data_IF_015874616244
#
_entry.id   IF_015874616244
#
_cell.length_a   1.000
_cell.length_b   1.000
_cell.length_c   1.000
_cell.angle_alpha   90.00
_cell.angle_beta   90.00
_cell.angle_gamma   90.00
#
_symmetry.space_group_name_H-M   'P 1'
#
loop_
_entity.id
_entity.type
_entity.pdbx_description
1 polymer ?
#
# COMPACT_ATOMS: atom_id res chain seq x y z
N UNK A 1 -8.94 -12.14 2.28
CA UNK A 1 -8.44 -11.78 1.00
C UNK A 1 -8.56 -12.50 -0.33
N UNK A 2 -9.63 -11.86 -1.64
CA UNK A 2 -8.90 -12.71 -2.78
C UNK A 2 -8.18 -12.26 -3.60
N UNK A 3 -8.08 -12.63 -4.56
CA UNK A 3 -7.21 -12.72 -5.99
C UNK A 3 -8.16 -13.03 -7.08
N UNK A 4 -9.03 -12.58 -7.93
CA UNK A 4 -9.52 -12.32 -8.76
C UNK A 4 -8.81 -12.18 -9.66
N UNK A 5 -8.74 -13.88 -10.99
CA UNK A 5 -7.23 -13.20 -11.75
C UNK A 5 -8.59 -13.81 -13.43
N UNK A 6 -7.79 -12.74 -13.94
CA UNK A 6 -8.27 -12.90 -15.30
C UNK A 6 -7.44 -14.10 -16.33
N UNK A 7 -8.12 -14.86 -17.58
CA UNK A 7 -7.72 -16.03 -17.85
C UNK A 7 -6.53 -15.29 -18.67
N UNK A 8 -7.13 -15.10 -19.83
CA UNK A 8 -6.57 -14.40 -21.12
C UNK A 8 -6.05 -13.42 -20.99
N UNK A 9 -4.44 -13.14 -21.53
CA UNK A 9 -3.52 -12.36 -21.37
C UNK A 9 -3.24 -11.96 -20.23
N UNK A 10 -3.07 -13.27 -18.81
CA UNK A 10 -3.16 -13.11 -17.15
C UNK A 10 -2.41 -14.41 -17.01
N UNK A 11 -3.16 -14.92 -17.67
CA UNK A 11 -2.37 -16.58 -16.66
C UNK A 11 -2.33 -17.37 -17.86
N UNK A 12 -2.77 -17.63 -19.42
CA UNK A 12 -2.16 -17.59 -20.76
C UNK A 12 -1.73 -16.36 -21.47
N UNK A 13 -1.08 -16.19 -22.31
CA UNK A 13 -0.87 -15.85 -23.51
C UNK A 13 -2.02 -15.67 -24.48
N UNK A 14 -2.79 -13.82 -24.56
CA UNK A 14 -3.89 -14.17 -25.93
C UNK A 14 -3.36 -14.29 -26.91
N UNK A 15 -3.79 -15.05 -28.08
CA UNK A 15 -3.86 -14.54 -29.36
C UNK A 15 -4.14 -13.88 -29.98
N UNK A 16 -3.30 -13.47 -31.38
CA UNK A 16 -4.23 -11.99 -32.56
C UNK A 16 -5.79 -12.25 -32.77
N UNK A 17 -6.05 -13.41 -32.43
CA UNK A 17 -7.85 -13.63 -32.95
C UNK A 17 -8.88 -13.71 -31.81
N UNK A 18 -8.08 -13.28 -30.39
CA UNK A 18 -8.74 -13.17 -28.75
C UNK A 18 -8.78 -14.48 -28.34
N UNK A 19 -9.21 -15.44 -29.15
CA UNK A 19 -9.33 -16.85 -29.04
C UNK A 19 -8.43 -17.87 -29.15
N UNK A 20 -8.42 -18.80 -27.76
CA UNK A 20 -7.45 -20.21 -27.29
C UNK A 20 -8.37 -21.63 -27.50
N UNK A 21 -8.27 -21.71 -28.83
CA UNK A 21 -8.96 -22.40 -29.30
C UNK A 21 -8.65 -24.12 -29.82
N UNK A 22 -7.37 -23.98 -29.50
CA UNK A 22 -6.75 -25.13 -30.06
C UNK A 22 -5.89 -25.08 -28.49
N UNK A 23 -4.82 -26.62 -28.51
CA UNK A 23 -3.84 -26.50 -27.83
C UNK A 23 -2.35 -25.95 -28.72
N UNK A 24 -2.22 -25.65 -29.73
CA UNK A 24 -1.04 -24.68 -31.14
C UNK A 24 -1.37 -23.63 -30.12
N UNK A 25 -2.44 -22.79 -29.58
CA UNK A 25 -2.65 -21.65 -29.17
C UNK A 25 -2.26 -21.35 -27.67
N UNK A 26 -2.13 -22.12 -27.63
CA UNK A 26 -1.65 -22.35 -25.79
C UNK A 26 -0.24 -21.94 -25.20
N UNK A 27 -0.24 -20.87 -24.58
CA UNK A 27 0.62 -20.15 -24.25
C UNK A 27 0.47 -20.11 -23.02
N UNK A 28 0.95 -20.48 -22.05
CA UNK A 28 1.16 -20.09 -20.51
C UNK A 28 2.15 -18.71 -20.73
N UNK A 29 1.67 -17.40 -19.63
CA UNK A 29 1.94 -16.38 -19.18
C UNK A 29 3.05 -16.76 -18.81
N UNK A 30 4.97 -15.84 -19.51
CA UNK A 30 5.87 -16.00 -18.40
C UNK A 30 6.01 -16.13 -17.01
N UNK A 31 6.42 -17.21 -16.46
CA UNK A 31 6.93 -17.23 -15.01
C UNK A 31 5.52 -17.52 -14.12
N UNK A 32 4.10 -17.64 -14.62
CA UNK A 32 3.29 -17.56 -14.07
C UNK A 32 2.96 -18.74 -12.99
N UNK A 33 3.81 -19.72 -13.24
CA UNK A 33 3.48 -21.33 -12.79
C UNK A 33 4.29 -20.83 -11.31
N UNK A 34 5.80 -20.37 -11.58
CA UNK A 34 6.90 -20.32 -10.15
C UNK A 34 6.21 -19.33 -9.50
N UNK A 35 5.34 -17.77 -10.17
CA UNK A 35 5.17 -16.82 -8.86
C UNK A 35 3.45 -17.32 -8.45
N UNK A 36 2.43 -17.43 -9.28
CA UNK A 36 1.35 -17.95 -8.69
C UNK A 36 1.64 -19.18 -7.75
N UNK A 37 2.47 -20.03 -8.15
CA UNK A 37 2.96 -20.91 -7.14
C UNK A 37 3.12 -20.77 -5.85
N UNK A 38 4.39 -19.49 -5.65
CA UNK A 38 4.47 -18.94 -4.17
C UNK A 38 3.39 -18.37 -3.99
N UNK A 39 2.60 -17.32 -4.67
CA UNK A 39 1.49 -16.47 -4.04
C UNK A 39 0.47 -17.73 -3.30
N UNK A 40 0.31 -18.55 -3.69
CA UNK A 40 -0.73 -20.00 -3.46
C UNK A 40 -0.23 -20.35 -2.42
N UNK A 41 1.18 -20.36 -1.93
CA UNK A 41 1.69 -21.19 -0.93
C UNK A 41 2.19 -19.94 0.20
N UNK A 42 2.87 -19.40 -0.07
CA UNK A 42 3.18 -18.34 0.79
C UNK A 42 2.33 -17.04 1.31
N UNK A 43 1.60 -16.76 0.73
CA UNK A 43 0.59 -15.83 0.78
C UNK A 43 -1.36 -16.32 1.42
N UNK A 44 -1.77 -15.70 2.35
CA UNK A 44 -3.05 -15.83 2.29
C UNK A 44 -4.28 -15.34 1.62
N UNK A 45 -4.15 -15.81 -0.03
CA UNK A 45 -5.11 -15.35 -0.75
C UNK A 45 -5.64 -16.92 -1.28
N UNK A 46 -7.67 -16.50 -1.16
CA UNK A 46 -8.20 -17.34 -2.33
C UNK A 46 -7.88 -16.98 -3.97
N UNK A 47 -7.65 -17.96 -4.61
CA UNK A 47 -7.89 -17.50 -5.72
C UNK A 47 -8.95 -18.03 -6.45
N UNK A 48 -9.35 -17.07 -7.29
CA UNK A 48 -10.97 -17.03 -8.52
C UNK A 48 -10.10 -16.75 -9.76
N UNK A 49 -10.62 -17.64 -10.21
CA UNK A 49 -10.46 -17.11 -12.06
C UNK A 49 -11.82 -16.60 -12.27
N UNK A 50 -11.60 -15.56 -12.95
CA UNK A 50 -13.03 -14.51 -13.61
C UNK A 50 -13.08 -14.26 -15.02
N UNK A 51 -13.46 -14.63 -15.87
CA UNK A 51 -13.05 -14.44 -17.51
C UNK A 51 -14.13 -14.10 -18.57
N UNK A 52 -14.09 -13.44 -19.13
CA UNK A 52 -15.28 -13.41 -20.43
C UNK A 52 -14.69 -13.87 -21.29
N UNK A 53 -15.67 -14.67 -21.83
CA UNK A 53 -15.19 -15.70 -22.80
C UNK A 53 -16.61 -15.61 -23.94
N UNK A 54 -16.13 -14.65 -24.92
CA UNK A 54 -17.08 -14.33 -26.04
C UNK A 54 -17.68 -14.86 -26.84
N UNK A 55 -18.99 -15.52 -26.83
CA UNK A 55 -19.96 -16.10 -27.74
C UNK A 55 -19.46 -18.02 -27.00
N UNK A 56 -19.08 -18.31 -26.24
CA UNK A 56 -18.85 -19.71 -25.31
C UNK A 56 -20.24 -20.53 -25.59
N UNK A 57 -20.11 -21.64 -26.84
CA UNK A 57 -21.14 -22.31 -26.75
C UNK A 57 -22.00 -22.27 -27.83
N UNK A 58 -21.42 -20.69 -28.86
CA UNK A 58 -21.81 -20.47 -30.28
C UNK A 58 -20.95 -21.29 -30.89
N UNK A 59 -21.42 -20.96 -32.53
CA UNK A 59 -20.41 -21.85 -33.96
C UNK A 59 -19.08 -21.12 -33.55
N UNK A 60 -19.47 -19.87 -33.43
CA UNK A 60 -18.06 -18.92 -33.68
C UNK A 60 -16.76 -19.62 -31.88
N UNK A 61 -17.53 -20.09 -31.10
CA UNK A 61 -16.42 -20.92 -29.93
C UNK A 61 -17.43 -21.93 -29.41
N UNK A 62 -17.20 -22.80 -29.62
CA UNK A 62 -17.67 -24.15 -29.51
C UNK A 62 -16.97 -24.61 -28.58
N UNK A 63 -18.27 -25.02 -27.66
CA UNK A 63 -17.54 -25.75 -26.00
C UNK A 63 -16.33 -26.87 -26.28
N UNK A 64 -16.86 -27.75 -26.89
CA UNK A 64 -16.43 -28.70 -27.73
C UNK A 64 -14.33 -28.52 -27.78
N UNK A 65 -13.82 -27.37 -28.20
CA UNK A 65 -12.65 -26.78 -28.10
C UNK A 65 -12.43 -26.12 -27.02
N UNK A 66 -13.00 -25.49 -26.35
CA UNK A 66 -12.77 -25.00 -24.89
C UNK A 66 -12.98 -25.56 -23.64
N UNK A 67 -13.44 -26.31 -23.46
CA UNK A 67 -13.49 -27.06 -22.27
C UNK A 67 -11.71 -27.74 -22.26
N UNK A 68 -11.39 -28.50 -23.30
CA UNK A 68 -10.62 -29.87 -23.43
C UNK A 68 -9.47 -29.03 -22.76
N UNK A 69 -9.12 -27.57 -23.30
CA UNK A 69 -7.94 -26.81 -22.90
C UNK A 69 -8.04 -26.12 -21.74
N UNK A 70 -9.09 -25.69 -21.34
CA UNK A 70 -9.54 -25.02 -20.15
C UNK A 70 -9.01 -26.17 -18.37
N UNK A 71 -9.72 -27.49 -19.30
CA UNK A 71 -9.44 -28.36 -17.91
C UNK A 71 -7.93 -28.66 -18.17
N UNK A 72 -7.34 -28.38 -18.91
CA UNK A 72 -5.65 -29.00 -19.40
C UNK A 72 -5.18 -27.85 -18.39
N UNK A 73 -5.58 -26.33 -18.71
CA UNK A 73 -5.26 -25.20 -17.57
C UNK A 73 -4.81 -25.69 -15.91
N UNK A 74 -6.19 -25.77 -15.96
CA UNK A 74 -6.73 -25.97 -14.38
C UNK A 74 -5.87 -26.96 -13.87
N UNK A 75 -5.64 -28.37 -14.77
CA UNK A 75 -4.74 -29.56 -14.21
C UNK A 75 -3.33 -29.23 -14.18
N UNK A 76 -2.92 -28.14 -15.30
CA UNK A 76 -1.70 -27.67 -15.11
C UNK A 76 -0.60 -27.31 -13.65
N UNK A 77 -1.75 -25.91 -13.32
CA UNK A 77 -1.79 -25.17 -12.27
C UNK A 77 -1.79 -25.74 -10.86
N UNK A 78 -2.97 -27.07 -11.15
CA UNK A 78 -3.16 -28.44 -9.96
C UNK A 78 -1.46 -28.98 -9.55
N UNK A 79 -0.85 -29.26 -10.91
CA UNK A 79 0.28 -29.68 -10.90
C UNK A 79 1.30 -29.18 -9.75
N UNK A 80 1.35 -28.08 -9.98
CA UNK A 80 2.14 -26.73 -9.36
C UNK A 80 1.29 -26.56 -8.36
N UNK A 81 0.81 -27.27 -7.34
CA UNK A 81 -0.09 -27.00 -6.48
C UNK A 81 -1.28 -25.79 -6.16
N UNK A 82 -1.28 -25.44 -6.95
CA UNK A 82 -1.84 -24.17 -7.33
C UNK A 82 -3.97 -24.19 -7.88
N UNK A 83 -4.19 -23.99 -6.40
CA UNK A 83 -6.13 -24.54 -6.62
C UNK A 83 -6.42 -23.22 -6.62
N UNK A 84 -7.64 -23.46 -7.61
CA UNK A 84 -8.89 -21.70 -7.83
C UNK A 84 -10.09 -22.54 -6.95
N UNK A 85 -10.58 -22.06 -6.13
CA UNK A 85 -11.59 -21.75 -5.19
C UNK A 85 -13.05 -21.86 -6.22
N UNK A 86 -12.79 -21.06 -7.15
CA UNK A 86 -13.80 -20.77 -8.14
C UNK A 86 -13.42 -20.28 -9.80
N UNK A 87 -13.76 -20.76 -10.69
CA UNK A 87 -13.64 -20.77 -11.86
C UNK A 87 -15.33 -19.83 -12.35
N UNK A 88 -15.23 -18.89 -12.76
CA UNK A 88 -16.52 -17.70 -13.49
C UNK A 88 -16.60 -17.64 -15.00
N UNK A 89 -17.16 -17.60 -15.68
CA UNK A 89 -17.10 -17.58 -17.10
C UNK A 89 -18.02 -16.84 -17.02
N UNK A 90 -18.42 -15.62 -17.80
CA UNK A 90 -19.11 -15.36 -18.70
C UNK A 90 -19.01 -15.49 -20.38
N UNK A 91 -20.40 -15.54 -21.16
CA UNK A 91 -20.02 -16.41 -22.02
C UNK A 91 -20.74 -15.53 -22.95
N UNK A 92 -21.33 -14.40 -22.81
CA UNK A 92 -22.14 -13.55 -23.53
C UNK A 92 -20.69 -12.63 -24.17
N UNK A 93 -21.32 -11.86 -25.42
CA UNK A 93 -20.61 -10.86 -26.44
C UNK A 93 -20.68 -9.16 -25.50
N UNK A 94 -20.18 -8.52 -25.54
CA UNK A 94 -19.88 -7.27 -25.14
C UNK A 94 -20.93 -6.59 -25.02
N UNK A 95 -21.94 -6.88 -26.83
CA UNK A 95 -22.81 -6.27 -27.09
C UNK A 95 -24.36 -6.05 -26.41
N UNK A 96 -24.37 -7.34 -25.35
CA UNK A 96 -25.44 -7.96 -24.91
C UNK A 96 -25.40 -6.89 -23.62
N UNK A 97 -24.15 -6.46 -22.89
CA UNK A 97 -24.21 -5.66 -21.87
C UNK A 97 -25.00 -6.58 -20.49
N UNK A 98 -24.24 -8.14 -20.62
CA UNK A 98 -24.70 -8.93 -19.42
C UNK A 98 -24.18 -8.31 -17.93
N UNK A 99 -25.63 -8.60 -16.86
CA UNK A 99 -24.92 -8.22 -15.90
C UNK A 99 -23.46 -9.25 -14.83
N UNK A 100 -23.63 -10.53 -15.52
CA UNK A 100 -22.34 -11.33 -15.49
C UNK A 100 -21.11 -10.78 -15.86
N UNK A 101 -20.78 -10.09 -17.30
CA UNK A 101 -20.02 -9.69 -17.95
C UNK A 101 -18.85 -8.28 -17.54
N UNK A 102 -17.70 -9.21 -16.86
CA UNK A 102 -16.49 -7.56 -16.61
C UNK A 102 -17.05 -6.58 -17.82
N UNK A 103 -16.92 -5.27 -16.84
CA UNK A 103 -16.45 -5.10 -15.47
C UNK A 103 -18.06 -4.91 -14.24
N UNK A 104 -19.03 -5.66 -14.93
CA UNK A 104 -20.21 -6.05 -14.10
C UNK A 104 -19.78 -7.27 -13.07
N UNK A 105 -20.26 -6.75 -11.81
CA UNK A 105 -20.12 -7.86 -10.62
C UNK A 105 -21.36 -9.27 -10.45
N UNK A 106 -22.08 -9.37 -11.26
CA UNK A 106 -23.17 -10.58 -11.16
C UNK A 106 -22.67 -11.78 -11.35
N UNK A 107 -21.59 -11.87 -11.05
CA UNK A 107 -20.35 -13.41 -10.90
C UNK A 107 -19.98 -13.83 -9.44
N UNK A 108 -19.85 -12.59 -8.88
CA UNK A 108 -19.28 -12.39 -7.86
C UNK A 108 -20.35 -11.71 -6.92
N UNK A 109 -21.38 -11.97 -6.67
CA UNK A 109 -22.63 -11.57 -5.37
C UNK A 109 -22.00 -12.79 -4.29
N UNK A 110 -21.92 -14.00 -4.32
CA UNK A 110 -21.29 -14.72 -3.81
C UNK A 110 -20.20 -14.41 -2.29
N UNK A 111 -19.44 -13.25 -3.00
CA UNK A 111 -18.46 -12.42 -2.51
C UNK A 111 -18.38 -11.24 -2.00
N UNK A 112 -19.22 -10.54 -2.77
CA UNK A 112 -19.51 -9.12 -2.27
C UNK A 112 -20.72 -8.75 -0.80
N UNK A 113 -21.73 -10.28 -1.03
CA UNK A 113 -22.86 -10.77 0.10
C UNK A 113 -21.94 -11.38 1.15
N UNK A 114 -20.94 -12.04 1.16
CA UNK A 114 -20.78 -12.26 2.52
C UNK A 114 -19.35 -11.37 3.14
N UNK A 115 -19.70 -11.52 4.89
CA UNK A 115 -18.88 -10.29 5.44
C UNK A 115 -17.38 -11.02 5.81
N UNK A 116 -16.87 -12.35 5.13
CA UNK A 116 -15.90 -12.70 5.74
C UNK A 116 -14.95 -12.79 4.78
N UNK A 117 -15.19 -12.24 3.51
CA UNK A 117 -14.45 -12.06 2.43
C UNK A 117 -14.01 -10.10 2.45
N UNK A 118 -12.92 -9.87 2.72
CA UNK A 118 -12.37 -8.54 3.08
C UNK A 118 -11.77 -8.09 1.19
N UNK A 119 -13.14 -7.65 0.24
CA UNK A 119 -12.69 -7.04 -0.57
C UNK A 119 -12.02 -5.55 -1.02
N UNK A 120 -11.70 -5.40 0.32
CA UNK A 120 -10.70 -3.69 0.31
C UNK A 120 -9.21 -4.36 0.25
N UNK A 121 -9.08 -4.86 0.33
CA UNK A 121 -7.64 -5.54 0.75
C UNK A 121 -7.44 -6.62 -0.01
N UNK A 122 -8.41 -7.65 -1.20
CA UNK A 122 -8.42 -7.97 -2.34
C UNK A 122 -7.66 -7.14 -3.75
N UNK A 123 -7.72 -8.04 -4.85
CA UNK A 123 -6.91 -7.83 -5.72
C UNK A 123 -7.75 -8.60 -7.35
N UNK A 124 -7.76 -7.45 -7.95
CA UNK A 124 -8.27 -7.97 -9.61
C UNK A 124 -7.06 -7.82 -10.61
N UNK A 125 -6.37 -9.12 -10.73
CA UNK A 125 -5.39 -9.21 -11.70
C UNK A 125 -6.13 -9.73 -13.45
N UNK A 126 -5.54 -8.27 -14.30
CA UNK A 126 -5.68 -8.37 -15.87
C UNK A 126 -4.88 -7.68 -16.53
N UNK A 127 -5.18 -7.69 -18.22
CA UNK A 127 -4.96 -7.42 -19.09
C UNK A 127 -5.15 -6.14 -19.26
N UNK A 128 -6.69 -6.23 -19.28
CA UNK A 128 -8.09 -4.97 -19.79
C UNK A 128 -8.05 -4.35 -18.76
N UNK A 129 -8.57 -2.89 -19.32
CA UNK A 129 -9.06 -1.66 -18.35
C UNK A 129 -10.52 -2.43 -17.71
N UNK A 130 -11.42 -3.08 -18.13
CA UNK A 130 -12.37 -3.95 -18.10
C UNK A 130 -11.62 -4.63 -16.62
N UNK A 131 -10.99 -4.90 -16.12
CA UNK A 131 -10.46 -5.98 -15.00
C UNK A 131 -9.88 -4.25 -13.83
N UNK A 132 -9.63 -3.36 -14.32
CA UNK A 132 -9.50 -2.37 -13.30
C UNK A 132 -10.76 -1.81 -12.76
N UNK A 133 -11.75 -1.88 -13.73
CA UNK A 133 -13.11 -1.52 -13.43
C UNK A 133 -13.99 -2.36 -13.00
N UNK A 134 -13.75 -3.69 -12.88
CA UNK A 134 -14.48 -4.39 -12.54
C UNK A 134 -13.84 -4.26 -10.39
N UNK A 135 -12.11 -4.36 -10.45
CA UNK A 135 -12.20 -3.74 -9.64
C UNK A 135 -12.32 -2.52 -8.31
N UNK A 136 -12.62 -1.50 -9.27
CA UNK A 136 -13.22 -0.29 -8.75
C UNK A 136 -14.67 -0.74 -8.74
N UNK A 137 -15.49 -1.53 -8.87
CA UNK A 137 -16.69 -1.57 -8.62
C UNK A 137 -17.30 -3.13 -7.86
N UNK A 138 -15.80 -3.41 -7.05
CA UNK A 138 -15.64 -4.36 -5.87
C UNK A 138 -15.22 -3.96 -4.79
N UNK A 139 -14.92 -2.81 -5.05
CA UNK A 139 -14.18 -1.65 -3.93
C UNK A 139 -13.18 -2.11 -3.63
N UNK A 140 -11.89 -3.04 -4.22
CA UNK A 140 -11.11 -3.79 -4.15
C UNK A 140 -9.82 -2.81 -5.12
N UNK A 141 -8.88 -3.30 -5.74
CA UNK A 141 -7.50 -2.63 -6.15
C UNK A 141 -7.56 -3.46 -7.72
N UNK A 142 -7.17 -3.16 -8.22
CA UNK A 142 -6.77 -3.45 -9.66
C UNK A 142 -4.99 -3.76 -9.51
N UNK A 143 -4.55 -4.96 -10.02
CA UNK A 143 -3.09 -5.13 -11.22
C UNK A 143 -3.21 -5.27 -11.95
N UNK A 144 -2.76 -4.27 -12.90
CA UNK A 144 -2.63 -4.03 -14.52
C UNK A 144 -1.87 -5.03 -14.89
N UNK A 145 -1.60 -6.39 -15.87
CA UNK A 145 -0.62 -6.87 -16.22
C UNK A 145 -0.70 -6.68 -17.84
N UNK A 146 -0.25 -5.79 -17.94
CA UNK A 146 -0.61 -5.02 -19.57
C UNK A 146 0.46 -3.65 -19.91
N UNK A 147 1.05 -3.73 -21.38
CA UNK A 147 1.95 -2.05 -21.43
C UNK A 147 0.73 -1.22 -22.19
N UNK A 148 -0.35 -2.22 -22.91
CA UNK A 148 -1.41 -1.06 -23.34
C UNK A 148 -2.66 -1.28 -22.46
N UNK A 149 -2.85 0.46 -22.21
CA UNK A 149 -4.31 0.73 -21.37
C UNK A 149 -5.24 0.39 -22.35
N UNK A 150 -4.81 0.39 -23.77
CA UNK A 150 -6.34 1.02 -24.52
C UNK A 150 -7.18 -0.28 -24.51
N UNK A 151 -6.66 -1.68 -24.42
CA UNK A 151 -7.54 -2.92 -24.00
C UNK A 151 -8.73 -2.69 -23.54
N UNK A 152 -9.63 -2.82 -24.15
CA UNK A 152 -11.10 -3.16 -23.38
C UNK A 152 -11.58 -1.81 -23.31
N UNK A 153 -10.89 -0.31 -23.55
CA UNK A 153 -11.49 0.68 -23.25
C UNK A 153 -12.64 1.22 -24.12
N UNK A 154 -13.16 0.92 -24.85
CA UNK A 154 -14.52 0.51 -25.58
C UNK A 154 -15.65 0.17 -25.00
N UNK A 155 -15.08 -1.13 -24.02
CA UNK A 155 -16.26 -1.38 -23.36
C UNK A 155 -16.75 -0.81 -22.03
N UNK A 156 -16.32 0.19 -21.77
CA UNK A 156 -16.03 1.30 -20.47
C UNK A 156 -16.75 2.54 -20.49
N UNK A 157 -17.96 2.84 -20.20
CA UNK A 157 -18.40 4.17 -20.46
C UNK A 157 -17.94 5.68 -19.49
N UNK A 158 -16.85 4.96 -18.39
CA UNK A 158 -16.68 5.83 -17.46
C UNK A 158 -15.66 5.32 -17.18
N UNK A 159 -13.98 6.05 -17.12
CA UNK A 159 -12.79 6.29 -16.69
C UNK A 159 -12.73 6.80 -15.76
N UNK A 160 -13.49 8.01 -14.80
CA UNK A 160 -12.96 8.24 -13.63
C UNK A 160 -12.26 7.32 -12.61
N UNK A 161 -11.36 7.92 -11.48
CA UNK A 161 -10.54 6.93 -10.88
C UNK A 161 -10.14 5.71 -11.02
N UNK A 162 -10.03 5.15 -12.29
CA UNK A 162 -9.57 4.18 -12.63
C UNK A 162 -7.92 4.03 -12.31
N UNK A 163 -6.82 5.17 -12.84
CA UNK A 163 -5.35 5.37 -12.15
C UNK A 163 -5.58 5.30 -10.71
N UNK A 164 -6.45 5.32 -9.90
CA UNK A 164 -6.69 5.37 -8.37
C UNK A 164 -6.77 3.83 -7.93
N UNK A 165 -7.50 3.22 -8.52
CA UNK A 165 -7.75 1.93 -8.50
C UNK A 165 -6.27 0.60 -8.45
N UNK A 166 -5.59 1.40 -9.70
CA UNK A 166 -4.63 0.89 -10.28
C UNK A 166 -3.55 0.78 -8.89
N UNK A 167 -3.23 -0.22 -8.45
CA UNK A 167 -2.33 -0.22 -7.08
C UNK A 167 -0.87 -0.82 -7.41
N UNK A 168 -1.09 -1.80 -8.65
CA UNK A 168 0.35 -2.62 -9.32
C UNK A 168 0.17 -2.34 -11.10
N UNK A 169 1.20 -1.68 -11.69
CA UNK A 169 1.10 -2.05 -13.51
C UNK A 169 2.38 -2.60 -13.44
N UNK A 170 2.53 -3.98 -14.09
CA UNK A 170 3.18 -3.99 -14.30
C UNK A 170 3.14 -5.47 -15.96
N UNK A 171 3.92 -6.32 -16.35
CA UNK A 171 4.07 -7.45 -17.07
C UNK A 171 4.74 -8.81 -16.56
N UNK A 172 4.95 -8.43 -15.11
CA UNK A 172 5.63 -9.91 -14.56
C UNK A 172 4.68 -10.22 -13.63
N UNK A 173 4.80 -11.30 -13.33
CA UNK A 173 4.42 -12.23 -12.22
C UNK A 173 5.46 -12.15 -11.29
N UNK A 174 6.59 -12.48 -11.23
CA UNK A 174 7.80 -11.54 -10.33
C UNK A 174 6.95 -10.46 -9.41
N UNK A 175 7.14 -9.29 -10.09
CA UNK A 175 6.69 -7.72 -9.57
C UNK A 175 4.97 -8.22 -9.40
N UNK A 176 4.04 -9.29 -9.55
CA UNK A 176 3.07 -9.26 -8.40
C UNK A 176 3.11 -9.86 -7.36
N UNK A 177 3.93 -11.02 -7.06
CA UNK A 177 4.25 -11.80 -6.10
C UNK A 177 4.86 -10.69 -5.19
N UNK A 178 6.22 -10.21 -5.60
CA UNK A 178 6.76 -9.12 -4.93
C UNK A 178 6.06 -8.22 -4.60
N UNK A 179 5.18 -7.90 -4.82
CA UNK A 179 3.96 -6.64 -4.34
C UNK A 179 2.89 -6.89 -3.35
N UNK A 180 2.23 -8.22 -3.43
CA UNK A 180 1.37 -8.68 -3.01
C UNK A 180 2.00 -9.79 -1.41
N UNK A 181 3.31 -10.01 -1.46
CA UNK A 181 3.98 -10.23 -0.40
C UNK A 181 4.21 -9.25 0.27
N UNK A 182 4.40 -8.15 0.11
CA UNK A 182 4.34 -6.69 0.97
C UNK A 182 3.48 -6.41 1.65
N UNK A 183 3.50 -6.77 3.13
CA UNK A 183 2.44 -6.36 3.81
C UNK A 183 1.67 -4.91 3.55
N UNK A 184 0.32 -4.05 3.83
CA UNK A 184 0.10 -2.78 3.91
C UNK A 184 1.23 -2.15 4.83
N UNK A 185 1.59 -0.99 4.89
CA UNK A 185 1.91 -0.65 5.86
C UNK A 185 0.98 0.79 5.94
N UNK A 186 0.14 0.64 6.81
CA UNK A 186 -0.89 1.24 6.78
C UNK A 186 -0.77 1.50 8.30
N UNK A 187 -1.14 1.91 9.13
CA UNK A 187 -1.79 1.81 10.16
C UNK A 187 -2.89 3.12 10.72
N UNK A 188 -3.69 2.70 12.07
CA UNK A 188 -4.33 3.94 12.83
C UNK A 188 -4.56 3.85 13.74
N UNK A 189 -4.24 5.01 14.45
CA UNK A 189 -4.79 4.59 15.97
C UNK A 189 -5.22 5.80 16.64
N UNK A 190 -5.99 5.50 17.87
CA UNK A 190 -6.95 6.39 18.53
C UNK A 190 -6.27 6.58 19.83
N UNK A 191 -6.22 7.90 20.92
CA UNK A 191 -5.46 7.27 22.24
C UNK A 191 -5.80 8.67 22.65
N UNK A 192 -6.63 8.16 24.16
CA UNK A 192 -7.62 9.17 24.46
C UNK A 192 -6.92 8.71 25.92
N UNK A 193 -6.71 10.53 26.45
CA UNK A 193 -6.41 10.51 28.30
C UNK A 193 -7.27 11.29 28.83
N UNK A 194 -6.62 12.12 30.36
CA UNK A 194 -7.77 13.11 30.36
C UNK A 194 -7.18 14.08 29.67
N UNK A 195 -6.37 14.50 29.33
CA UNK A 195 -5.85 15.74 28.76
C UNK A 195 -5.86 15.90 27.12
N UNK A 196 -5.77 14.99 26.90
CA UNK A 196 -5.47 14.86 25.20
C UNK A 196 -6.37 13.75 24.45
N UNK A 197 -7.31 14.24 22.85
CA UNK A 197 -7.76 13.21 22.30
C UNK A 197 -7.21 13.06 21.10
N UNK A 198 -6.09 12.12 20.95
CA UNK A 198 -5.61 11.60 19.60
C UNK A 198 -5.73 10.77 18.34
N UNK A 199 -6.13 11.31 17.31
CA UNK A 199 -6.07 10.03 15.85
C UNK A 199 -5.04 10.48 15.24
N UNK A 200 -4.64 9.45 14.95
CA UNK A 200 -3.09 9.35 13.94
C UNK A 200 -4.29 8.31 12.71
N UNK A 201 -3.93 8.67 11.61
CA UNK A 201 -3.77 7.64 10.34
C UNK A 201 -2.27 7.60 9.74
N UNK A 202 -1.98 6.46 9.73
CA UNK A 202 -0.51 6.58 8.72
C UNK A 202 -0.14 5.57 7.76
N UNK A 203 0.32 6.01 6.60
CA UNK A 203 0.81 5.72 5.17
C UNK A 203 1.78 4.90 5.12
N UNK A 204 2.95 4.88 5.15
CA UNK A 204 4.34 4.43 4.95
C UNK A 204 4.61 4.26 3.90
N UNK A 205 3.81 3.98 2.73
CA UNK A 205 4.14 3.61 1.75
C UNK A 205 3.47 4.82 0.59
N UNK A 206 3.23 6.17 1.53
CA UNK A 206 2.41 7.17 0.72
C UNK A 206 2.68 7.94 0.16
N UNK A 207 2.88 9.07 -0.27
CA UNK A 207 3.49 10.22 -0.73
C UNK A 207 3.74 11.26 -0.94
N UNK A 208 3.66 11.40 -0.08
CA UNK A 208 3.66 12.84 1.18
C UNK A 208 3.05 13.82 1.91
N UNK A 209 1.44 13.17 1.68
CA UNK A 209 0.19 14.13 1.94
C UNK A 209 0.37 14.19 3.20
N UNK A 210 -0.57 14.97 3.64
CA UNK A 210 -0.86 15.38 5.49
C UNK A 210 -2.07 16.31 5.86
N UNK A 211 -2.54 15.68 6.54
CA UNK A 211 -3.58 16.37 6.78
C UNK A 211 -3.45 16.72 8.93
N UNK A 212 -3.06 18.03 9.24
CA UNK A 212 -2.34 17.68 10.43
C UNK A 212 -2.40 19.19 11.30
N UNK A 213 -3.36 19.02 12.72
CA UNK A 213 -4.35 19.68 13.45
C UNK A 213 -4.00 19.02 14.85
N UNK A 214 -2.87 20.05 15.23
CA UNK A 214 -3.00 19.94 17.12
C UNK A 214 -3.02 21.22 17.80
N UNK A 215 -3.12 22.27 17.33
CA UNK A 215 -3.42 23.30 17.61
C UNK A 215 -1.84 24.35 18.15
N UNK A 216 -1.20 24.03 17.92
CA UNK A 216 0.07 24.39 17.90
C UNK A 216 0.40 24.31 16.37
N UNK A 217 0.39 25.72 15.90
CA UNK A 217 0.94 25.68 14.25
C UNK A 217 2.58 25.82 14.31
N UNK A 218 3.06 25.63 14.59
CA UNK A 218 4.79 25.51 14.97
C UNK A 218 4.71 23.96 15.05
N UNK A 219 3.89 23.26 15.52
CA UNK A 219 3.95 21.77 15.71
C UNK A 219 3.80 21.72 14.65
N UNK A 220 2.46 21.84 14.03
CA UNK A 220 1.90 21.13 13.22
C UNK A 220 2.97 21.25 11.81
N UNK A 221 3.72 22.65 11.71
CA UNK A 221 4.31 22.48 10.58
C UNK A 221 5.67 21.53 10.88
N UNK A 222 5.98 21.39 12.26
CA UNK A 222 7.41 20.26 12.08
C UNK A 222 7.08 18.70 11.82
N UNK A 223 5.73 18.73 12.06
CA UNK A 223 5.29 17.28 11.73
C UNK A 223 4.89 17.79 9.74
N UNK A 224 4.44 18.32 9.36
CA UNK A 224 4.60 18.30 7.90
C UNK A 224 5.62 17.91 6.98
N UNK A 225 6.72 18.40 8.16
CA UNK A 225 8.05 18.11 7.45
C UNK A 225 8.53 16.58 7.52
N UNK A 226 8.21 15.82 8.32
CA UNK A 226 8.15 14.61 8.81
C UNK A 226 7.11 13.29 7.34
N UNK A 227 5.92 13.82 6.91
CA UNK A 227 5.41 13.43 6.30
C UNK A 227 5.59 14.07 4.40
N UNK A 228 6.05 15.39 4.37
CA UNK A 228 6.85 15.75 3.04
C UNK A 228 7.79 15.17 2.93
N UNK A 229 9.09 15.36 3.54
CA UNK A 229 10.45 14.80 3.71
C UNK A 229 10.44 13.18 3.44
N UNK A 230 9.84 12.87 4.48
CA UNK A 230 9.64 11.13 4.42
C UNK A 230 8.66 9.82 3.48
N UNK A 231 7.93 11.26 2.69
CA UNK A 231 7.29 10.75 1.81
C UNK A 231 6.20 9.38 2.17
N UNK A 232 5.94 9.69 3.55
CA UNK A 232 4.27 9.16 3.79
C UNK A 232 3.23 9.96 3.62
N UNK A 233 2.08 9.26 4.04
CA UNK A 233 0.70 9.97 4.06
C UNK A 233 0.21 10.27 5.38
N UNK A 234 -0.07 10.96 6.27
CA UNK A 234 0.02 11.79 7.72
C UNK A 234 -1.13 11.98 7.85
N UNK A 235 -2.20 11.68 8.74
CA UNK A 235 -3.17 12.62 9.35
C UNK A 235 -2.83 12.29 10.65
N UNK A 236 -3.12 13.60 11.17
CA UNK A 236 -2.76 14.00 12.77
C UNK A 236 -4.02 14.46 13.13
N UNK A 237 -4.90 14.38 14.17
CA UNK A 237 -5.72 15.33 14.78
C UNK A 237 -5.95 15.17 16.17
N UNK A 238 -5.67 16.43 16.70
CA UNK A 238 -5.38 16.33 18.32
C UNK A 238 -6.83 17.51 19.03
N UNK A 239 -6.89 17.37 19.73
CA UNK A 239 -7.62 17.51 20.71
C UNK A 239 -7.02 17.75 22.06
N UNK A 240 -6.08 18.45 22.61
CA UNK A 240 -5.26 18.56 23.66
C UNK A 240 -5.41 19.68 25.38
N UNK A 241 -4.80 20.07 26.09
CA UNK A 241 -5.42 21.09 26.99
C UNK A 241 -4.88 21.77 27.10
N UNK A 242 -4.51 22.76 25.85
CA UNK A 242 -3.61 24.05 25.50
C UNK A 242 -3.74 24.70 26.39
N UNK A 243 -4.95 25.07 27.19
CA UNK A 243 -5.32 26.05 28.33
C UNK A 243 -4.51 26.05 29.59
N UNK A 244 -4.06 24.75 29.66
CA UNK A 244 -2.49 24.50 30.88
C UNK A 244 -1.62 24.93 30.24
N UNK A 245 -0.97 23.82 29.18
CA UNK A 245 0.47 23.97 28.76
C UNK A 245 0.42 23.31 27.11
N UNK A 246 1.30 23.36 26.48
CA UNK A 246 1.46 22.13 25.07
C UNK A 246 1.94 20.98 26.17
N UNK A 247 2.49 21.05 26.82
CA UNK A 247 3.10 19.84 27.24
C UNK A 247 2.51 18.79 26.45
N UNK A 248 1.39 18.23 27.45
CA UNK A 248 0.97 17.06 26.85
C UNK A 248 0.33 17.07 25.68
N UNK A 249 0.33 17.86 24.77
CA UNK A 249 -0.26 17.58 23.23
C UNK A 249 0.99 17.44 22.58
N UNK A 250 2.13 18.06 22.97
CA UNK A 250 3.28 17.27 22.40
C UNK A 250 3.70 15.54 22.64
N UNK A 251 4.04 15.57 23.95
CA UNK A 251 4.50 14.58 24.18
C UNK A 251 3.30 13.44 23.63
N UNK A 252 1.97 13.07 24.32
CA UNK A 252 1.05 12.48 23.80
C UNK A 252 0.96 12.40 22.37
N UNK A 253 1.26 13.32 21.52
CA UNK A 253 1.01 13.04 19.98
C UNK A 253 2.22 12.12 19.75
N UNK A 254 3.65 12.55 20.05
CA UNK A 254 4.89 11.81 19.84
C UNK A 254 4.91 10.52 19.97
N UNK A 255 4.19 10.31 21.38
CA UNK A 255 3.72 8.63 22.06
C UNK A 255 3.04 8.14 20.64
N UNK A 256 1.70 8.55 20.54
CA UNK A 256 1.00 8.28 19.51
C UNK A 256 1.92 7.85 18.13
N UNK A 257 2.21 8.95 17.58
CA UNK A 257 2.90 8.65 16.44
C UNK A 257 4.27 7.47 16.30
N UNK A 258 4.73 7.34 17.68
CA UNK A 258 5.96 6.13 17.83
C UNK A 258 4.76 5.02 17.36
N UNK A 259 3.59 4.47 18.46
CA UNK A 259 3.20 3.60 18.66
C UNK A 259 2.37 3.13 17.06
N UNK A 260 2.12 4.33 16.03
CA UNK A 260 1.25 4.25 15.01
C UNK A 260 2.45 3.37 14.06
N UNK A 261 3.43 3.72 14.52
CA UNK A 261 5.25 3.49 13.25
C UNK A 261 5.15 2.15 13.77
N UNK A 262 5.34 2.00 15.09
CA UNK A 262 5.07 0.40 15.08
C UNK A 262 4.33 -0.48 14.55
N UNK A 263 2.93 0.20 14.67
CA UNK A 263 1.74 -0.66 14.12
C UNK A 263 2.15 -0.40 12.67
N UNK A 264 2.65 0.33 12.06
CA UNK A 264 2.55 0.25 10.46
C UNK A 264 3.69 -0.39 9.91
N UNK A 265 5.02 -1.06 10.63
CA UNK A 265 6.01 -1.12 10.63
C UNK A 265 5.96 -2.86 10.75
N UNK A 266 4.57 -3.81 11.31
CA UNK A 266 4.82 -4.80 11.85
C UNK A 266 5.55 -6.06 12.54
N UNK A 267 6.20 -6.89 11.79
CA UNK A 267 7.41 -7.83 12.33
C UNK A 267 8.65 -6.94 11.96
N UNK A 268 8.48 -5.79 11.30
CA UNK A 268 10.06 -5.45 10.36
C UNK A 268 10.92 -6.04 10.23
N UNK A 269 10.29 -7.34 9.27
CA UNK A 269 11.06 -7.89 8.15
C UNK A 269 10.85 -7.19 6.22
N UNK A 270 11.90 -7.18 5.73
CA UNK A 270 12.13 -6.63 4.67
C UNK A 270 12.42 -4.87 4.81
N UNK A 271 12.38 -5.10 5.70
CA UNK A 271 12.95 -3.03 4.89
C UNK A 271 14.88 -2.95 5.84
N UNK A 272 14.84 -1.63 5.53
CA UNK A 272 16.43 -1.40 5.74
C UNK A 272 16.67 -0.87 6.74
N UNK A 273 16.09 -0.98 7.78
CA UNK A 273 16.04 -0.46 9.06
C UNK A 273 16.82 0.59 9.58
N UNK A 274 17.82 0.71 8.98
CA UNK A 274 18.63 2.24 9.28
C UNK A 274 18.54 3.51 8.66
N UNK A 275 18.96 4.57 8.56
CA UNK A 275 18.91 5.70 7.90
C UNK A 275 19.97 6.96 8.61
N UNK A 276 19.99 8.28 7.93
CA UNK A 276 21.22 9.46 8.80
C UNK A 276 20.97 10.58 7.87
N UNK A 277 21.35 11.42 7.79
CA UNK A 277 22.20 12.95 7.72
C UNK A 277 21.91 14.01 6.79
N UNK A 278 21.49 15.45 7.10
CA UNK A 278 21.06 16.80 6.29
C UNK A 278 21.96 17.43 6.61
N UNK A 279 22.51 18.70 6.15
CA UNK A 279 22.70 20.12 6.33
C UNK A 279 21.40 20.95 5.81
N UNK A 280 21.03 21.82 6.67
CA UNK A 280 20.36 23.28 6.48
C UNK A 280 21.14 24.78 6.78
N UNK A 281 21.36 25.30 5.54
CA UNK A 281 21.65 26.69 5.43
C UNK A 281 22.84 26.59 6.60
N UNK A 282 23.04 27.19 7.76
CA UNK A 282 23.99 27.52 8.21
C UNK A 282 24.02 26.13 9.94
N UNK A 283 22.95 25.10 9.42
CA UNK A 283 22.62 24.18 10.73
C UNK A 283 22.73 22.88 10.08
N UNK A 284 23.52 22.17 10.33
CA UNK A 284 23.90 20.95 10.43
C UNK A 284 23.42 19.77 11.21
N UNK A 285 22.44 18.54 11.23
CA UNK A 285 21.56 17.98 11.59
C UNK A 285 22.12 16.35 11.12
N UNK A 286 22.35 15.81 11.95
CA UNK A 286 22.81 14.12 12.27
C UNK A 286 21.52 13.33 12.99
N UNK A 287 20.82 12.54 12.17
CA UNK A 287 20.42 12.16 12.57
C UNK A 287 20.19 10.25 12.20
N UNK A 288 20.53 9.58 13.25
CA UNK A 288 20.77 7.59 12.82
C UNK A 288 19.41 7.29 13.64
N UNK A 289 18.51 6.48 13.25
CA UNK A 289 17.41 5.30 13.97
C UNK A 289 17.88 4.04 13.25
N UNK A 290 17.17 3.39 13.96
CA UNK A 290 17.56 1.99 14.31
C UNK A 290 16.37 1.26 15.08
N UNK A 291 15.12 0.54 14.20
CA UNK A 291 13.98 0.20 14.03
C UNK A 291 13.74 -1.12 14.99
N UNK A 292 15.34 -1.03 15.96
CA UNK A 292 15.68 -2.62 16.27
C UNK A 292 14.49 -3.06 17.73
N UNK A 293 13.55 -1.87 17.92
CA UNK A 293 12.90 -2.99 18.98
C UNK A 293 12.72 -2.53 20.55
N UNK A 294 14.19 -1.55 20.88
CA UNK A 294 14.87 -1.06 21.67
C UNK A 294 14.74 0.08 21.56
N UNK A 295 14.21 0.85 22.91
CA UNK A 295 13.93 2.49 22.90
C UNK A 295 15.08 3.04 23.30
N UNK A 296 16.01 3.80 22.94
CA UNK A 296 16.84 4.80 23.47
C UNK A 296 16.97 6.13 22.40
N UNK A 297 17.36 7.48 23.36
CA UNK A 297 17.10 8.40 22.42
C UNK A 297 18.77 8.68 22.84
N UNK A 298 19.88 9.27 21.99
CA UNK A 298 21.11 9.97 22.83
C UNK A 298 20.57 11.45 21.59
N UNK A 299 20.47 12.46 22.54
CA UNK A 299 20.65 13.88 22.33
C UNK A 299 21.67 14.75 22.40
N UNK A 300 22.34 15.30 21.54
CA UNK A 300 23.34 16.32 21.26
C UNK A 300 22.64 17.27 20.59
N UNK A 301 21.84 18.52 20.63
CA UNK A 301 21.77 19.74 20.42
C UNK A 301 20.99 20.56 21.55
N UNK A 302 21.83 21.31 21.34
CA UNK A 302 21.35 22.88 22.32
C UNK A 302 20.57 23.86 21.86
N UNK A 303 19.97 24.12 22.48
CA UNK A 303 18.89 25.50 22.32
C UNK A 303 19.18 26.20 23.59
N UNK A 304 19.67 28.11 23.08
CA UNK A 304 19.59 28.63 23.92
C UNK A 304 18.23 29.97 24.29
N UNK A 305 17.36 29.71 22.96
CA UNK A 305 16.25 30.37 22.98
C UNK A 305 15.03 29.52 23.56
N UNK A 306 14.52 30.03 24.79
CA UNK A 306 13.11 29.63 25.51
C UNK A 306 12.19 29.10 24.33
N UNK A 307 11.47 29.54 23.53
CA UNK A 307 10.68 29.35 22.62
C UNK A 307 11.11 29.58 20.94
N UNK A 308 10.68 28.40 19.64
CA UNK A 308 10.63 29.08 18.59
C UNK A 308 9.27 28.64 18.40
N UNK A 309 8.54 29.91 17.32
CA UNK A 309 7.42 29.89 17.43
C UNK A 309 6.72 29.88 18.69
N UNK A 310 5.71 29.15 18.44
CA UNK A 310 4.82 28.94 20.38
C UNK A 310 5.73 27.31 20.81
N UNK A 311 6.67 26.65 20.34
CA UNK A 311 6.64 25.44 20.93
C UNK A 311 8.14 25.72 21.72
N UNK A 312 7.90 25.50 23.36
CA UNK A 312 9.49 25.45 24.15
C UNK A 312 10.68 24.34 23.72
N UNK A 313 11.54 25.00 23.83
CA UNK A 313 12.76 24.33 23.44
C UNK A 313 13.38 23.57 23.69
N UNK A 314 12.84 22.98 25.24
CA UNK A 314 12.86 21.68 25.95
C UNK A 314 12.01 20.69 25.71
N UNK A 315 10.46 21.13 24.49
CA UNK A 315 9.64 19.88 23.96
C UNK A 315 10.43 19.27 22.98
N UNK A 316 11.42 19.70 22.30
CA UNK A 316 12.02 19.15 21.07
C UNK A 316 12.61 17.78 21.37
N UNK A 317 13.24 17.69 22.80
CA UNK A 317 13.52 16.54 23.53
C UNK A 317 12.81 15.68 23.60
N UNK A 318 12.09 16.27 24.72
CA UNK A 318 10.33 15.37 24.68
C UNK A 318 9.91 14.80 23.77
N UNK A 319 9.57 15.69 22.90
CA UNK A 319 9.18 14.69 21.05
C UNK A 319 9.76 13.59 20.83
N UNK A 320 11.02 13.66 20.79
CA UNK A 320 11.94 13.00 20.36
C UNK A 320 11.79 11.39 21.19
N UNK A 321 11.85 12.02 22.45
CA UNK A 321 11.86 10.66 23.53
C UNK A 321 10.48 9.70 23.38
N UNK A 322 9.57 10.90 23.59
CA UNK A 322 8.40 10.03 23.29
C UNK A 322 8.20 9.31 22.27
N UNK A 323 8.87 9.87 21.08
CA UNK A 323 8.21 8.71 19.39
C UNK A 323 9.18 7.38 19.63
N UNK A 324 10.47 7.78 20.27
CA UNK A 324 11.59 6.59 20.76
C UNK A 324 10.58 5.43 21.94
N UNK A 325 10.04 5.73 22.42
CA UNK A 325 9.05 5.47 23.59
C UNK A 325 7.97 4.48 22.73
N UNK A 326 7.22 5.17 21.91
CA UNK A 326 6.21 4.84 21.20
C UNK A 326 6.55 3.34 20.06
N UNK A 327 7.60 3.90 19.45
CA UNK A 327 8.24 3.27 17.97
C UNK A 327 9.00 2.26 18.74
N UNK A 328 9.59 2.35 19.54
CA UNK A 328 10.56 1.32 20.11
C UNK A 328 12.05 1.09 19.62
N UNK A 329 12.22 2.55 18.95
CA UNK A 329 13.00 2.76 18.39
C UNK A 329 14.54 3.12 18.60
N UNK A 330 16.07 3.21 18.37
CA UNK A 330 16.92 3.49 18.80
C UNK A 330 17.38 5.00 17.75
N UNK A 331 17.79 6.03 18.91
CA UNK A 331 17.67 7.69 17.63
C UNK A 331 18.87 8.10 18.34
N UNK A 332 19.95 8.53 17.69
CA UNK A 332 20.80 9.16 18.07
C UNK A 332 20.42 10.87 17.34
N UNK A 333 20.86 11.79 17.52
CA UNK A 333 20.35 13.37 16.85
C UNK A 333 21.89 14.10 17.96
N UNK A 334 21.92 14.77 16.73
CA UNK A 334 23.14 15.98 16.97
C UNK A 334 22.86 17.05 15.81
N UNK A 335 23.21 18.25 16.26
CA UNK A 335 22.61 19.16 16.12
C UNK A 335 23.41 20.43 16.01
N UNK A 336 24.06 21.36 15.08
CA UNK A 336 24.94 22.34 14.96
C UNK A 336 24.80 23.59 13.97
N UNK A 337 25.16 24.56 14.40
CA UNK A 337 24.17 25.98 13.71
C UNK A 337 23.75 27.34 14.88
N UNK A 338 23.67 28.44 14.50
CA UNK A 338 23.36 29.60 14.91
C UNK A 338 22.08 30.20 14.56
N UNK A 339 21.54 29.82 14.01
CA UNK A 339 19.75 29.90 14.19
C UNK A 339 19.20 28.66 14.35
N UNK A 340 18.45 28.88 15.55
CA UNK A 340 17.84 27.62 16.12
C UNK A 340 16.72 27.21 15.62
N UNK A 341 15.81 28.02 14.86
CA UNK A 341 14.49 27.77 13.98
C UNK A 341 15.11 26.51 12.65
N UNK A 342 16.29 27.20 11.86
CA UNK A 342 16.79 26.25 11.00
C UNK A 342 17.45 25.16 11.63
N UNK A 343 18.08 25.33 12.67
CA UNK A 343 18.42 24.20 13.70
C UNK A 343 17.42 22.79 14.06
N UNK A 344 16.18 23.29 14.67
CA UNK A 344 14.88 22.25 14.86
C UNK A 344 14.72 21.63 13.56
N UNK A 345 14.56 22.68 12.58
CA UNK A 345 13.60 22.40 11.31
C UNK A 345 14.57 21.36 10.30
N UNK A 346 16.00 21.48 10.40
CA UNK A 346 16.98 20.54 9.99
C UNK A 346 17.04 19.51 10.55
N UNK A 347 16.77 18.78 12.02
CA UNK A 347 16.74 18.09 12.45
C UNK A 347 15.18 17.18 12.56
N UNK A 348 13.96 17.77 12.22
CA UNK A 348 13.37 17.21 11.73
C UNK A 348 13.06 16.42 10.18
N UNK A 349 13.31 17.43 9.52
CA UNK A 349 14.14 17.33 8.13
C UNK A 349 14.95 16.09 8.20
N UNK A 350 16.08 15.84 8.56
CA UNK A 350 16.92 14.69 9.05
C UNK A 350 16.34 13.39 9.42
N UNK A 351 15.35 13.71 10.86
CA UNK A 351 14.82 12.66 11.10
C UNK A 351 13.92 12.25 9.94
N UNK A 352 12.82 12.35 9.25
CA UNK A 352 11.88 12.23 8.39
C UNK A 352 13.03 11.77 6.91
N UNK A 353 13.93 12.24 6.70
CA UNK A 353 14.77 11.28 5.77
C UNK A 353 15.54 9.91 6.13
N UNK A 354 15.84 10.02 7.15
CA UNK A 354 16.53 8.68 7.82
C UNK A 354 15.15 7.63 8.38
N UNK A 355 14.15 8.30 8.84
CA UNK A 355 12.51 7.25 8.53
C UNK A 355 12.57 6.58 7.18
N UNK A 356 12.54 7.39 6.26
CA UNK A 356 12.43 7.22 4.38
C UNK A 356 13.12 5.77 4.15
N UNK A 357 14.79 6.09 4.46
CA UNK A 357 15.41 5.21 4.59
C UNK A 357 15.57 4.31 5.14
N UNK A 358 15.39 4.51 6.44
CA UNK A 358 15.02 2.89 7.30
C UNK A 358 13.99 2.33 6.69
N UNK A 359 12.86 2.96 6.34
CA UNK A 359 11.53 2.42 5.99
C UNK A 359 11.38 1.60 4.29
N UNK A 360 12.38 1.77 3.89
CA UNK A 360 12.90 1.47 2.83
C UNK A 360 12.42 -0.15 2.67
N UNK A 361 11.70 -0.66 1.98
CA UNK A 361 11.66 -2.33 1.53
C UNK A 361 13.12 -2.78 1.09
N UNK A 362 13.12 -3.47 1.03
CA UNK A 362 14.59 -4.28 1.10
C UNK A 362 13.56 -5.66 0.64
N UNK A 363 13.26 -6.42 -0.47
CA UNK A 363 12.56 -8.04 -1.09
C UNK A 363 13.52 -8.97 -0.65
N UNK A 364 15.62 -8.79 -0.91
CA UNK A 364 15.91 -9.46 -0.20
C UNK A 364 16.49 -9.99 1.09
#
# INVERSE_FOLDING_TARGET
>A
QILFIDRDGTLILEPNDYQVDSFEKLEFYPEVFTYLGKIANELNYELVIVTNQDGLGTDSHPEEKFWPIQNFIIKSFKNENVYFSDILIDKTFSSENAPTRKPNTGLLTKYINNPDYDLTNSFVIGDRITDVKLAQNLGSKGIFIANDEALGADEISNNDGLNETIALKTTSWKSIYEFLKLENRSASIVRNTSETKIKIDLNLDGTGKSDISTGIHFFDHMLNQIARHGQMDLTIKVDGDLQVDEHHTIEDTAIALGEVFALALGNKLGIERYGFTLPMDDCLAQVAIDFGGRNWLVWDADFKREMIGQMPTEMFYHFFKSFTDGAKANLNIKAEGTNEHHKIESIFKAFAKAIKVAVKRDPD
#
